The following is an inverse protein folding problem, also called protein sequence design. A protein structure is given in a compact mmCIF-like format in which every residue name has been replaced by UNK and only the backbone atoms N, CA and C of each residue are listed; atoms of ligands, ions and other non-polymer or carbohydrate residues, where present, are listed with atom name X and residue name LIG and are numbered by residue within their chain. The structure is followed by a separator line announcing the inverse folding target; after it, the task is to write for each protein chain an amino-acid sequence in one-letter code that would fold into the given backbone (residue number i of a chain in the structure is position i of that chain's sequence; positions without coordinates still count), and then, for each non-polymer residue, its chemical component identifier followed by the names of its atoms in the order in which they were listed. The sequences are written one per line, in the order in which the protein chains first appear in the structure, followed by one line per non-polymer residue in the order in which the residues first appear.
data_IF_714687545799
#
_entry.id   IF_714687545799
#
_cell.length_a   1.000
_cell.length_b   1.000
_cell.length_c   1.000
_cell.angle_alpha   90.00
_cell.angle_beta   90.00
_cell.angle_gamma   90.00
#
_symmetry.space_group_name_H-M   'P 1'
#
loop_
_entity.id
_entity.type
_entity.pdbx_description
1 polymer ?
#
# COMPACT_ATOMS: atom_id res chain seq x y z
N UNK A 1 26.20 -3.42 -26.33
CA UNK A 1 24.79 -3.70 -26.29
C UNK A 1 24.37 -2.27 -25.11
N UNK A 2 23.53 -1.35 -25.69
CA UNK A 2 22.86 0.11 -25.81
C UNK A 2 22.43 -0.03 -23.90
N UNK A 3 23.05 0.54 -22.59
CA UNK A 3 22.28 0.65 -21.26
C UNK A 3 20.27 0.49 -22.02
N UNK A 4 20.02 1.52 -22.62
CA UNK A 4 18.92 2.12 -22.95
C UNK A 4 17.95 1.04 -23.49
N UNK A 5 18.69 -0.04 -24.16
CA UNK A 5 17.82 -1.24 -24.71
C UNK A 5 17.77 -2.80 -24.03
N UNK A 6 18.91 -2.01 -22.77
CA UNK A 6 18.83 -3.06 -21.44
C UNK A 6 17.94 -2.97 -20.28
N UNK A 7 17.25 -1.72 -20.35
CA UNK A 7 15.78 -0.95 -19.74
C UNK A 7 14.90 -1.23 -20.69
N UNK A 8 14.61 -1.11 -21.70
CA UNK A 8 13.62 -1.70 -22.19
C UNK A 8 13.04 -2.94 -22.39
N UNK A 9 14.23 -4.24 -22.42
CA UNK A 9 13.79 -5.28 -22.46
C UNK A 9 13.74 -5.90 -20.63
N UNK A 10 14.16 -5.19 -19.99
CA UNK A 10 14.13 -5.90 -18.27
C UNK A 10 12.39 -5.12 -18.19
N UNK A 11 11.65 -3.72 -18.73
CA UNK A 11 10.65 -3.67 -18.42
C UNK A 11 9.37 -4.17 -19.12
N UNK A 12 9.95 -4.86 -20.22
CA UNK A 12 9.07 -5.16 -21.28
C UNK A 12 8.84 -6.84 -21.08
N UNK A 13 10.11 -7.82 -20.27
CA UNK A 13 10.05 -8.68 -19.41
C UNK A 13 8.66 -8.72 -17.93
N UNK A 14 8.86 -7.58 -17.50
CA UNK A 14 8.55 -7.30 -15.88
C UNK A 14 6.65 -7.48 -16.26
N UNK A 15 6.60 -6.43 -17.07
CA UNK A 15 5.03 -6.07 -17.97
C UNK A 15 4.56 -6.92 -18.35
N UNK A 16 5.51 -8.35 -19.47
CA UNK A 16 4.69 -9.40 -19.79
C UNK A 16 4.07 -10.38 -18.85
N UNK A 17 5.48 -10.34 -17.63
CA UNK A 17 5.14 -11.21 -16.53
C UNK A 17 3.88 -10.58 -15.99
N UNK A 18 3.57 -9.43 -15.96
CA UNK A 18 2.11 -8.80 -14.89
C UNK A 18 1.43 -8.72 -15.73
N UNK A 19 0.78 -9.13 -17.13
CA UNK A 19 0.16 -9.21 -17.70
C UNK A 19 -0.48 -10.32 -17.81
N UNK A 20 0.62 -11.51 -18.12
CA UNK A 20 0.00 -12.92 -18.16
C UNK A 20 -0.49 -13.36 -16.64
N UNK A 21 0.56 -13.06 -15.37
CA UNK A 21 -0.17 -13.25 -14.26
C UNK A 21 -1.86 -12.41 -13.96
N UNK A 22 -2.21 -11.82 -14.74
CA UNK A 22 -3.62 -10.70 -14.89
C UNK A 22 -3.71 -9.97 -13.54
N UNK A 23 -2.60 -9.27 -13.11
CA UNK A 23 -2.39 -8.76 -12.41
C UNK A 23 -1.77 -7.62 -12.23
N UNK A 24 -2.39 -6.19 -13.24
CA UNK A 24 -1.72 -5.07 -13.83
C UNK A 24 -1.09 -4.51 -12.35
N UNK A 25 -1.33 -4.50 -11.10
CA UNK A 25 -1.69 -3.91 -9.79
C UNK A 25 -0.24 -4.27 -9.42
N UNK A 26 0.63 -5.26 -9.90
CA UNK A 26 2.02 -5.10 -9.39
C UNK A 26 3.39 -5.11 -10.29
N UNK A 27 2.98 -3.95 -10.74
CA UNK A 27 4.12 -3.23 -11.70
C UNK A 27 5.23 -2.32 -10.86
N UNK A 28 6.07 -2.72 -11.19
CA UNK A 28 6.99 -1.86 -10.14
C UNK A 28 7.43 -0.44 -10.58
N UNK A 29 7.09 0.78 -9.92
CA UNK A 29 6.88 1.96 -10.05
C UNK A 29 7.84 2.42 -11.29
N UNK A 30 9.53 1.85 -10.49
CA UNK A 30 10.20 1.76 -12.27
C UNK A 30 9.53 1.32 -13.73
N UNK A 31 9.18 0.32 -13.71
CA UNK A 31 8.99 -0.23 -14.68
C UNK A 31 7.26 1.06 -15.55
N UNK A 32 7.17 1.37 -14.91
CA UNK A 32 5.32 2.47 -15.10
C UNK A 32 6.21 3.73 -16.11
N UNK A 33 7.11 4.15 -15.29
CA UNK A 33 8.00 5.23 -15.44
C UNK A 33 8.58 5.12 -16.80
N UNK A 34 9.25 4.00 -16.72
CA UNK A 34 9.79 3.45 -18.19
C UNK A 34 9.07 3.87 -19.53
N UNK A 35 7.89 2.89 -19.21
CA UNK A 35 6.62 2.98 -20.59
C UNK A 35 5.97 3.71 -20.50
N UNK A 36 5.64 5.01 -19.94
CA UNK A 36 5.31 5.97 -20.08
C UNK A 36 6.26 7.13 -21.01
N UNK A 37 7.69 7.01 -20.46
CA UNK A 37 8.48 7.57 -21.39
C UNK A 37 9.15 7.38 -22.76
N UNK A 38 9.40 6.02 -23.07
CA UNK A 38 9.86 5.01 -23.37
C UNK A 38 8.58 5.02 -24.98
N UNK A 39 9.11 5.82 -26.02
CA UNK A 39 7.87 5.57 -27.14
C UNK A 39 7.70 3.57 -27.43
N UNK A 40 8.97 3.55 -28.06
CA UNK A 40 8.79 1.74 -28.20
C UNK A 40 8.46 1.28 -27.02
N UNK A 41 8.30 0.94 -25.81
CA UNK A 41 7.87 0.49 -24.64
C UNK A 41 6.35 0.88 -24.65
N UNK A 42 6.06 1.84 -24.71
CA UNK A 42 4.61 2.21 -25.26
C UNK A 42 4.17 1.65 -26.42
N UNK A 43 4.67 1.60 -27.42
CA UNK A 43 4.44 0.86 -29.00
C UNK A 43 4.11 -0.60 -28.61
N UNK A 44 4.96 -1.26 -27.68
CA UNK A 44 5.29 -2.85 -27.52
C UNK A 44 3.70 -2.76 -26.87
N UNK A 45 3.39 -2.15 -25.48
CA UNK A 45 2.09 -2.10 -24.65
C UNK A 45 1.32 -2.02 -25.69
N UNK A 46 1.15 -1.11 -26.46
CA UNK A 46 -0.28 -0.79 -27.53
C UNK A 46 -0.08 -2.14 -28.20
N UNK A 47 0.38 -2.79 -28.67
CA UNK A 47 0.48 -4.29 -29.91
C UNK A 47 -0.09 -5.29 -29.03
N UNK A 48 0.69 -5.49 -27.63
CA UNK A 48 0.09 -6.63 -27.19
C UNK A 48 -0.97 -6.46 -26.40
N UNK A 49 -1.19 -5.14 -26.10
CA UNK A 49 -2.89 -5.38 -25.85
C UNK A 49 -4.15 -5.64 -27.11
N UNK A 50 -3.44 -4.37 -27.87
CA UNK A 50 -4.35 -4.81 -29.10
C UNK A 50 -4.72 -6.17 -30.08
N UNK A 51 -3.24 -7.23 -29.86
CA UNK A 51 -3.03 -8.28 -29.58
C UNK A 51 -3.65 -9.38 -28.19
N UNK A 52 -4.57 -8.68 -27.20
CA UNK A 52 -5.71 -9.54 -26.31
C UNK A 52 -6.38 -9.09 -26.32
N UNK A 53 -7.27 -7.71 -27.36
CA UNK A 53 -8.06 -7.14 -26.88
C UNK A 53 -9.57 -8.22 -27.23
N UNK A 54 -8.74 -9.14 -26.93
CA UNK A 54 -10.10 -10.98 -27.12
C UNK A 54 -10.30 -11.54 -25.56
N UNK A 55 -9.56 -10.57 -24.66
CA UNK A 55 -9.51 -10.91 -23.25
C UNK A 55 -10.90 -10.41 -22.35
N UNK A 56 -12.12 -10.92 -22.48
CA UNK A 56 -13.28 -10.56 -21.20
C UNK A 56 -13.00 -9.77 -19.97
N UNK A 57 -12.94 -8.52 -20.26
CA UNK A 57 -12.67 -7.49 -18.80
C UNK A 57 -11.71 -6.67 -19.11
N UNK A 58 -10.41 -6.84 -20.05
CA UNK A 58 -9.86 -5.87 -20.34
C UNK A 58 -10.31 -5.00 -21.35
N UNK A 59 -11.24 -4.54 -22.03
CA UNK A 59 -11.69 -3.56 -22.57
C UNK A 59 -10.98 -2.25 -22.23
N UNK A 60 -10.79 -1.40 -23.03
CA UNK A 60 -10.23 -0.21 -22.52
C UNK A 60 -11.17 0.56 -22.31
N UNK A 61 -11.89 1.36 -21.10
CA UNK A 61 -13.10 2.06 -20.98
C UNK A 61 -12.35 3.56 -21.24
N UNK A 62 -13.09 4.01 -22.65
CA UNK A 62 -12.67 5.46 -23.19
C UNK A 62 -12.39 6.22 -22.03
N UNK A 63 -11.37 6.86 -21.84
CA UNK A 63 -11.83 8.25 -21.21
C UNK A 63 -10.87 8.91 -22.08
N UNK A 64 -11.28 10.47 -22.10
CA UNK A 64 -10.44 11.33 -22.92
C UNK A 64 -9.57 11.95 -21.78
N UNK A 65 -8.57 12.99 -22.11
CA UNK A 65 -7.50 13.30 -21.14
C UNK A 65 -8.15 14.36 -20.03
N UNK A 66 -9.32 15.55 -20.64
CA UNK A 66 -10.05 15.99 -19.57
C UNK A 66 -10.82 15.27 -18.26
N UNK A 67 -11.51 14.05 -18.59
CA UNK A 67 -11.81 13.54 -17.56
C UNK A 67 -10.77 12.75 -16.76
N UNK A 68 -9.89 12.37 -17.50
CA UNK A 68 -8.95 11.70 -16.69
C UNK A 68 -8.47 12.94 -16.08
N UNK A 69 -8.00 13.95 -16.08
CA UNK A 69 -7.76 15.21 -15.24
C UNK A 69 -8.45 14.95 -14.18
N UNK A 70 -9.99 15.20 -13.92
CA UNK A 70 -11.03 15.54 -13.41
C UNK A 70 -10.88 14.74 -11.95
N UNK A 71 -10.65 13.54 -12.27
CA UNK A 71 -10.82 12.15 -11.64
C UNK A 71 -9.33 12.05 -10.71
N UNK A 72 -8.37 12.49 -11.66
CA UNK A 72 -7.29 12.15 -11.43
C UNK A 72 -6.78 12.64 -9.42
N UNK A 73 -7.03 12.66 -9.18
CA UNK A 73 -7.11 13.28 -7.56
C UNK A 73 -7.55 12.34 -6.88
N UNK A 74 -8.75 11.87 -7.09
CA UNK A 74 -9.00 10.76 -6.41
C UNK A 74 -8.67 9.47 -6.76
N UNK A 75 -8.28 9.27 -8.10
CA UNK A 75 -7.62 8.19 -8.61
C UNK A 75 -5.99 8.22 -7.09
N UNK A 76 -5.04 9.54 -7.29
CA UNK A 76 -3.87 9.59 -6.57
C UNK A 76 -3.88 9.25 -5.00
N UNK A 77 -5.14 9.78 -4.24
CA UNK A 77 -5.48 9.66 -2.75
C UNK A 77 -5.42 8.04 -2.54
N UNK A 78 -6.91 7.35 -3.41
CA UNK A 78 -7.03 6.15 -3.11
C UNK A 78 -5.37 5.39 -3.69
N UNK A 79 -4.46 5.67 -4.52
CA UNK A 79 -3.47 4.61 -4.52
C UNK A 79 -2.78 4.86 -4.27
N UNK A 80 -2.19 5.98 -3.14
CA UNK A 80 -1.58 5.96 -2.05
C UNK A 80 -1.69 5.15 -0.79
N UNK A 81 -3.07 5.10 -0.46
CA UNK A 81 -3.26 3.87 0.21
C UNK A 81 -3.57 2.47 -0.13
N UNK A 82 -4.17 2.26 -1.14
CA UNK A 82 -4.58 0.85 -1.60
C UNK A 82 -4.22 0.78 -3.33
N UNK A 83 -3.06 0.86 -3.50
CA UNK A 83 -2.72 1.29 -5.14
C UNK A 83 -3.58 -0.30 -5.98
N UNK A 84 -3.36 -1.15 -5.57
CA UNK A 84 -4.78 -2.28 -6.70
C UNK A 84 -5.72 -2.31 -6.22
N UNK A 85 -6.99 -1.41 -5.01
CA UNK A 85 -8.22 -0.71 -5.30
C UNK A 85 -8.15 0.41 -6.04
N UNK A 86 -7.11 1.40 -6.19
CA UNK A 86 -7.28 2.31 -6.77
C UNK A 86 -7.37 1.71 -8.66
N UNK A 87 -6.60 0.64 -8.86
CA UNK A 87 -6.38 0.49 -10.35
C UNK A 87 -8.18 -0.49 -10.48
N UNK A 88 -8.60 -0.84 -9.59
CA UNK A 88 -9.92 -1.81 -9.80
C UNK A 88 -11.02 -0.49 -9.48
N UNK A 89 -11.20 0.57 -9.05
CA UNK A 89 -11.85 1.58 -8.81
C UNK A 89 -11.97 2.52 -10.19
N UNK A 90 -11.08 2.69 -10.52
CA UNK A 90 -10.85 3.59 -11.41
C UNK A 90 -9.75 3.48 -12.98
N UNK A 91 -10.63 2.05 -13.32
CA UNK A 91 -9.58 1.14 -14.21
C UNK A 91 -9.03 2.14 -15.88
N UNK A 92 -9.83 3.07 -15.90
CA UNK A 92 -9.84 3.84 -17.25
C UNK A 92 -9.18 5.21 -17.15
N UNK A 93 -8.63 5.71 -15.96
CA UNK A 93 -7.55 6.56 -15.70
C UNK A 93 -6.10 5.76 -15.30
N UNK A 94 -6.15 4.22 -14.79
CA UNK A 94 -4.89 3.70 -14.68
C UNK A 94 -4.82 3.64 -15.89
N UNK A 95 -5.07 2.99 -17.13
CA UNK A 95 -5.07 2.73 -18.73
C UNK A 95 -5.17 4.09 -18.89
N UNK A 96 -5.19 5.01 -18.72
CA UNK A 96 -5.30 6.51 -19.52
C UNK A 96 -3.39 6.64 -18.88
N UNK A 97 -3.03 6.51 -18.07
CA UNK A 97 -2.11 6.82 -17.70
C UNK A 97 -0.67 6.32 -18.17
N UNK A 98 -0.44 4.92 -18.57
CA UNK A 98 0.00 3.97 -19.22
C UNK A 98 0.10 4.52 -20.88
N UNK A 99 -0.89 5.10 -21.51
CA UNK A 99 -1.09 5.92 -23.08
C UNK A 99 -0.74 7.06 -23.56
N UNK A 100 -0.82 7.86 -22.10
CA UNK A 100 -0.87 9.20 -22.34
C UNK A 100 0.28 9.89 -21.51
N UNK A 101 0.96 10.51 -22.12
CA UNK A 101 2.80 11.12 -21.63
C UNK A 101 1.99 12.55 -20.85
N UNK A 102 0.83 13.41 -21.33
CA UNK A 102 0.71 14.55 -20.91
C UNK A 102 0.01 14.08 -19.29
N UNK A 103 -1.05 13.23 -19.20
CA UNK A 103 -1.92 12.76 -17.82
C UNK A 103 -0.64 12.41 -17.20
N UNK A 104 0.12 11.10 -17.38
CA UNK A 104 1.50 11.06 -16.56
C UNK A 104 2.19 11.69 -15.91
N UNK A 105 2.86 12.91 -16.72
CA UNK A 105 3.15 14.13 -16.52
C UNK A 105 2.72 14.69 -15.45
N UNK A 106 1.24 14.66 -15.35
CA UNK A 106 0.86 15.67 -14.47
C UNK A 106 0.41 14.36 -13.15
N UNK A 107 0.31 13.22 -13.38
CA UNK A 107 0.01 12.48 -12.37
C UNK A 107 1.24 12.22 -10.89
N UNK A 108 2.63 12.45 -11.93
CA UNK A 108 3.89 12.35 -11.28
C UNK A 108 4.34 14.26 -10.59
N UNK A 109 3.96 14.73 -11.10
CA UNK A 109 3.85 15.58 -10.93
C UNK A 109 2.85 16.32 -9.06
N UNK A 110 1.53 15.96 -9.15
CA UNK A 110 0.82 15.78 -8.44
C UNK A 110 1.29 14.69 -6.95
N UNK A 111 1.67 13.51 -7.46
CA UNK A 111 2.75 12.73 -6.59
C UNK A 111 3.89 13.48 -5.72
N UNK A 112 4.87 14.21 -6.27
CA UNK A 112 5.75 14.73 -6.18
C UNK A 112 5.08 16.36 -4.87
N UNK A 113 4.09 16.98 -5.08
CA UNK A 113 3.79 17.63 -4.86
C UNK A 113 3.16 17.30 -3.31
N UNK A 114 2.34 16.14 -3.36
CA UNK A 114 2.14 15.45 -2.20
C UNK A 114 2.98 14.91 -1.22
N UNK A 115 4.23 14.32 -1.77
CA UNK A 115 5.42 14.17 -1.16
C UNK A 115 6.15 15.40 -0.41
N UNK A 116 6.33 16.41 -1.04
CA UNK A 116 6.69 17.51 -0.68
C UNK A 116 6.06 18.13 0.34
N UNK A 117 4.32 17.92 0.04
CA UNK A 117 3.69 18.55 1.22
C UNK A 117 4.13 17.58 2.29
N UNK A 118 4.13 16.67 2.12
CA UNK A 118 4.68 15.48 3.32
C UNK A 118 5.78 15.88 3.78
N UNK A 119 6.97 16.11 3.42
CA UNK A 119 8.41 16.50 3.78
C UNK A 119 8.03 18.03 4.53
N UNK A 120 7.04 19.11 4.26
CA UNK A 120 6.91 20.21 4.79
C UNK A 120 6.02 20.22 6.35
N UNK A 121 5.67 18.45 6.31
CA UNK A 121 5.25 18.65 7.61
C UNK A 121 5.97 18.91 8.55
N UNK A 122 5.86 19.40 10.02
CA UNK A 122 6.79 19.69 10.96
C UNK A 122 7.24 18.17 11.28
N UNK A 123 9.21 18.35 11.52
CA UNK A 123 9.42 17.51 11.23
C UNK A 123 8.95 16.51 12.43
N UNK A 124 8.85 15.43 12.80
CA UNK A 124 8.49 14.10 13.87
C UNK A 124 8.69 14.97 15.29
N UNK A 125 8.02 15.29 16.07
CA UNK A 125 8.04 15.80 17.27
C UNK A 125 9.20 14.69 18.07
N UNK A 126 9.89 14.89 18.88
CA UNK A 126 10.14 14.72 19.64
C UNK A 126 9.43 13.83 20.54
N UNK A 127 9.66 12.52 20.97
CA UNK A 127 8.74 11.30 21.31
C UNK A 127 7.47 11.75 22.31
N UNK A 128 6.39 12.39 21.97
CA UNK A 128 5.43 12.37 23.24
C UNK A 128 4.92 11.17 23.44
N UNK A 129 5.47 10.04 24.52
CA UNK A 129 4.85 9.10 24.57
C UNK A 129 3.38 8.24 24.25
N UNK A 130 3.39 8.29 23.09
CA UNK A 130 1.62 7.71 22.95
C UNK A 130 1.57 6.71 23.94
N UNK A 131 0.18 6.32 24.63
CA UNK A 131 -0.06 5.68 25.68
C UNK A 131 0.14 4.14 24.82
N UNK A 132 0.17 3.15 26.16
CA UNK A 132 0.42 1.92 25.67
C UNK A 132 -1.14 1.39 25.24
N UNK A 133 -1.41 0.37 24.21
CA UNK A 133 -2.22 0.05 23.51
C UNK A 133 -3.11 -1.40 24.00
N UNK A 134 -3.99 -1.74 24.39
CA UNK A 134 -3.69 -3.43 24.51
C UNK A 134 -5.35 -3.29 23.88
N UNK A 135 -5.33 -4.61 23.01
CA UNK A 135 -6.04 -5.45 21.88
C UNK A 135 -6.47 -6.60 22.96
N UNK A 136 -7.62 -6.50 23.17
CA UNK A 136 -8.14 -7.85 23.90
C UNK A 136 -8.14 -8.91 22.92
N UNK A 137 -8.14 -10.36 23.29
CA UNK A 137 -8.66 -11.43 22.16
C UNK A 137 -10.22 -11.08 21.90
N UNK A 138 -10.53 -10.97 22.19
CA UNK A 138 -12.45 -10.58 22.16
C UNK A 138 -12.35 -9.48 20.81
N UNK A 139 -11.62 -8.56 21.18
CA UNK A 139 -11.64 -7.25 19.96
C UNK A 139 -10.50 -7.92 19.06
N UNK A 140 -9.51 -8.58 18.85
CA UNK A 140 -8.99 -9.17 17.79
C UNK A 140 -9.65 -10.50 17.00
N UNK A 141 -11.06 -10.81 17.67
CA UNK A 141 -11.79 -12.24 17.45
C UNK A 141 -12.58 -11.50 16.18
N UNK A 142 -13.12 -10.37 16.18
CA UNK A 142 -14.18 -9.36 15.94
C UNK A 142 -13.78 -8.26 14.58
N UNK A 143 -12.36 -8.49 14.80
CA UNK A 143 -11.64 -7.60 13.86
C UNK A 143 -10.90 -8.46 12.92
N UNK A 144 -10.36 -9.45 13.08
CA UNK A 144 -9.89 -10.72 12.44
C UNK A 144 -10.46 -11.41 11.88
N UNK A 145 -10.10 -11.95 10.51
CA UNK A 145 -11.41 -13.53 10.27
C UNK A 145 -10.92 -14.57 10.83
N UNK A 146 -11.71 -15.28 11.65
CA UNK A 146 -11.81 -16.99 12.55
C UNK A 146 -11.56 -17.75 11.60
N UNK A 147 -11.61 -17.45 10.20
CA UNK A 147 -11.71 -18.90 9.53
C UNK A 147 -10.67 -19.02 8.73
N UNK A 148 -9.83 -19.58 8.39
CA UNK A 148 -9.13 -19.74 6.91
C UNK A 148 -10.02 -20.31 5.80
N UNK A 149 -10.20 -19.41 5.04
CA UNK A 149 -10.67 -19.49 3.44
C UNK A 149 -12.42 -19.28 3.52
N UNK A 150 -12.78 -17.52 3.72
CA UNK A 150 -14.05 -17.44 3.24
C UNK A 150 -13.88 -17.51 1.54
N UNK A 151 -14.76 -18.19 0.60
CA UNK A 151 -14.74 -17.90 -0.95
C UNK A 151 -14.51 -16.31 -1.49
N UNK A 152 -14.78 -15.48 -0.29
CA UNK A 152 -14.86 -14.09 -0.90
C UNK A 152 -13.45 -13.92 -0.83
N UNK A 153 -12.15 -14.23 0.11
CA UNK A 153 -10.46 -13.98 -0.36
C UNK A 153 -10.15 -14.60 -1.84
N UNK A 154 -11.13 -15.94 -1.74
CA UNK A 154 -10.44 -16.15 -3.04
C UNK A 154 -11.20 -15.55 -4.63
N UNK A 155 -11.27 -14.16 -4.29
CA UNK A 155 -12.06 -13.66 -5.22
C UNK A 155 -11.46 -12.38 -5.40
N UNK A 156 -10.01 -12.06 -4.81
CA UNK A 156 -9.24 -11.13 -4.68
C UNK A 156 -9.99 -10.16 -3.60
N UNK A 157 -10.25 -10.58 -2.97
CA UNK A 157 -10.52 -9.27 -1.50
C UNK A 157 -9.43 -8.93 -0.86
N UNK A 158 -9.68 -7.87 -0.36
CA UNK A 158 -8.56 -7.15 0.50
C UNK A 158 -7.77 -8.30 1.79
N UNK A 159 -6.46 -8.27 2.02
CA UNK A 159 -6.15 -9.17 2.88
C UNK A 159 -5.82 -7.81 4.27
N UNK A 160 -6.25 -6.72 4.28
CA UNK A 160 -6.50 -6.22 5.42
C UNK A 160 -7.60 -5.53 6.22
N UNK A 161 -7.28 -6.05 7.21
CA UNK A 161 -8.07 -5.42 8.63
C UNK A 161 -7.46 -4.80 9.11
N UNK A 162 -8.57 -3.80 9.82
CA UNK A 162 -8.34 -2.27 10.57
C UNK A 162 -8.92 -2.64 11.96
N UNK A 163 -7.39 -3.11 12.77
CA UNK A 163 -7.73 -2.88 14.29
C UNK A 163 -7.97 -1.76 14.98
N UNK A 164 -7.42 -0.86 14.79
CA UNK A 164 -7.84 0.64 14.89
C UNK A 164 -7.56 1.69 14.16
N UNK A 165 -8.35 2.32 14.11
CA UNK A 165 -8.33 3.96 13.57
C UNK A 165 -9.09 5.15 13.83
N UNK A 166 -8.50 5.97 14.90
CA UNK A 166 -8.56 6.97 15.92
C UNK A 166 -7.34 8.15 16.67
N UNK A 167 -7.95 8.80 17.24
CA UNK A 167 -6.77 9.74 17.78
C UNK A 167 -6.70 9.28 19.07
N UNK A 168 -5.24 9.16 19.39
CA UNK A 168 -4.96 8.65 20.85
C UNK A 168 -4.57 9.59 21.91
N UNK A 169 -4.80 10.98 21.97
CA UNK A 169 -5.06 12.25 22.95
C UNK A 169 -6.14 12.81 23.19
N UNK A 170 -6.35 12.92 24.06
CA UNK A 170 -7.18 14.48 24.46
C UNK A 170 -7.69 15.34 23.50
N UNK A 171 -6.65 15.70 22.58
CA UNK A 171 -6.36 16.70 21.88
C UNK A 171 -6.65 16.51 21.30
N UNK A 172 -6.76 14.87 19.95
CA UNK A 172 -6.75 14.71 19.09
C UNK A 172 -5.51 15.26 18.52
N UNK A 173 -4.16 15.08 18.74
CA UNK A 173 -3.26 15.68 18.16
C UNK A 173 -2.56 14.46 17.10
N UNK A 174 -2.88 13.47 17.40
CA UNK A 174 -2.34 12.00 17.07
C UNK A 174 -3.54 11.24 16.18
N UNK A 175 -3.45 11.10 14.99
CA UNK A 175 -4.39 9.86 14.38
C UNK A 175 -3.25 8.59 14.41
N UNK A 176 -3.75 7.63 14.90
CA UNK A 176 -3.01 6.58 14.74
C UNK A 176 -4.21 5.23 14.20
N UNK A 177 -3.76 4.70 13.23
CA UNK A 177 -4.45 3.55 12.24
C UNK A 177 -3.13 2.16 12.48
N UNK A 178 -4.07 0.94 12.74
CA UNK A 178 -3.27 -0.27 12.79
C UNK A 178 -3.83 -0.81 11.95
N UNK A 179 -2.86 -1.67 11.31
CA UNK A 179 -3.75 -2.53 10.07
C UNK A 179 -2.78 -3.93 10.21
N UNK A 180 -4.05 -5.21 10.06
CA UNK A 180 -3.42 -6.82 10.58
C UNK A 180 -3.47 -6.95 9.16
N UNK A 181 -2.25 -7.20 8.37
CA UNK A 181 -2.65 -8.07 6.75
C UNK A 181 -1.99 -9.34 6.74
N UNK A 182 -2.79 -9.84 6.40
CA UNK A 182 -2.10 -11.44 6.06
C UNK A 182 -1.21 -11.54 4.74
N UNK A 183 -0.16 -12.38 4.88
CA UNK A 183 0.86 -12.29 4.15
C UNK A 183 0.16 -13.69 3.63
N UNK A 184 0.01 -14.61 3.92
CA UNK A 184 -0.34 -16.16 3.74
C UNK A 184 0.42 -17.24 4.28
N UNK A 185 0.20 -18.19 4.06
CA UNK A 185 0.73 -19.53 4.93
C UNK A 185 0.76 -19.25 6.33
N UNK A 186 -0.43 -18.45 6.72
CA UNK A 186 -0.02 -18.31 8.35
C UNK A 186 0.76 -17.31 8.76
N UNK A 187 1.56 -16.37 7.93
CA UNK A 187 2.22 -15.25 8.41
C UNK A 187 1.34 -13.84 8.07
N UNK A 188 1.43 -13.09 9.05
CA UNK A 188 0.98 -11.91 9.34
C UNK A 188 1.60 -10.77 9.65
N UNK A 189 1.24 -9.36 9.23
CA UNK A 189 2.23 -8.65 9.25
C UNK A 189 1.00 -7.12 10.12
N UNK A 190 1.80 -6.78 10.88
CA UNK A 190 1.19 -5.58 11.49
C UNK A 190 1.79 -3.98 11.07
N UNK A 191 0.97 -3.23 10.33
CA UNK A 191 1.48 -2.03 9.91
C UNK A 191 0.47 -1.17 10.87
N UNK A 192 1.95 0.13 11.35
CA UNK A 192 1.45 0.86 12.25
C UNK A 192 1.88 2.31 11.86
N UNK A 193 0.65 3.27 11.56
CA UNK A 193 0.87 4.81 11.40
C UNK A 193 0.24 5.39 11.82
N UNK A 194 1.27 6.62 12.27
CA UNK A 194 1.07 7.66 13.09
C UNK A 194 1.01 9.02 12.67
N UNK A 195 -0.14 10.37 12.35
CA UNK A 195 -0.01 10.99 12.29
C UNK A 195 -0.23 12.51 13.12
N UNK A 196 0.50 13.18 13.24
CA UNK A 196 1.73 13.24 12.57
C UNK A 196 2.78 12.38 12.66
N UNK A 197 4.10 12.10 11.79
CA UNK A 197 5.04 11.02 12.01
C UNK A 197 5.78 10.95 13.47
N UNK A 198 6.33 10.34 14.36
CA UNK A 198 6.68 10.79 15.47
C UNK A 198 8.06 9.41 15.43
N UNK A 199 8.98 9.86 16.01
CA UNK A 199 10.54 9.40 15.96
C UNK A 199 10.09 7.95 17.37
N UNK A 200 11.04 7.20 17.37
CA UNK A 200 11.10 6.11 18.16
C UNK A 200 10.48 4.47 17.35
N UNK A 201 10.29 3.90 18.44
CA UNK A 201 9.68 2.20 17.96
C UNK A 201 8.18 2.21 18.24
N UNK A 202 7.78 1.05 17.52
CA UNK A 202 6.45 0.40 17.77
C UNK A 202 7.26 -0.87 18.56
N UNK A 203 6.40 -1.15 19.55
CA UNK A 203 6.46 -2.74 20.15
C UNK A 203 5.17 -3.21 20.35
N UNK A 204 5.33 -4.55 19.41
CA UNK A 204 3.88 -5.40 20.00
C UNK A 204 4.69 -6.43 20.97
N UNK A 205 3.83 -7.03 21.92
CA UNK A 205 4.04 -7.43 22.68
C UNK A 205 2.63 -8.40 22.78
N UNK A 206 2.98 -10.24 23.03
CA UNK A 206 2.13 -10.98 22.78
C UNK A 206 2.99 -12.12 23.80
N UNK A 207 2.15 -12.33 24.98
CA UNK A 207 2.92 -13.08 25.84
C UNK A 207 4.51 -12.81 26.19
N UNK A 208 5.21 -13.83 25.43
CA UNK A 208 6.38 -13.77 25.99
C UNK A 208 7.24 -13.35 24.36
N UNK A 209 6.47 -13.20 23.96
CA UNK A 209 6.93 -12.52 22.15
C UNK A 209 6.99 -11.14 22.24
N UNK A 210 8.10 -10.44 21.86
CA UNK A 210 7.99 -8.70 21.47
C UNK A 210 8.64 -8.75 20.13
N UNK A 211 7.90 -7.52 19.25
CA UNK A 211 8.44 -7.71 18.24
C UNK A 211 8.75 -6.23 18.27
N UNK A 212 9.73 -5.61 17.45
CA UNK A 212 10.02 -4.20 17.60
C UNK A 212 10.16 -3.63 15.95
N UNK A 213 9.66 -2.31 15.90
CA UNK A 213 9.59 -1.76 14.10
C UNK A 213 9.98 -0.17 14.76
N UNK A 214 10.88 0.58 13.97
CA UNK A 214 11.34 1.59 14.19
C UNK A 214 10.23 2.56 13.20
N UNK A 215 9.66 3.44 13.13
CA UNK A 215 9.24 4.46 12.50
C UNK A 215 9.69 5.01 11.18
N UNK A 216 9.45 5.31 10.20
CA UNK A 216 10.13 5.89 9.39
C UNK A 216 9.61 7.53 9.33
N UNK A 217 10.03 8.27 8.27
CA UNK A 217 9.84 9.95 7.95
C UNK A 217 8.25 9.98 7.59
N UNK A 218 7.82 8.79 7.19
CA UNK A 218 5.98 8.91 6.93
C UNK A 218 5.52 8.44 8.78
N UNK A 219 6.03 8.16 9.65
CA UNK A 219 5.44 7.97 10.69
C UNK A 219 4.88 6.48 10.32
N UNK A 220 5.54 5.75 9.66
CA UNK A 220 5.07 4.14 9.48
C UNK A 220 6.07 3.06 10.22
N UNK A 221 5.40 2.45 10.47
CA UNK A 221 6.28 1.12 11.24
C UNK A 221 5.43 -0.67 11.27
N UNK A 222 6.44 -0.97 10.88
CA UNK A 222 5.95 -2.45 10.02
C UNK A 222 6.75 -3.86 11.25
N UNK A 223 5.89 -4.71 11.64
CA UNK A 223 6.17 -5.77 12.37
C UNK A 223 5.91 -6.56 11.61
N UNK A 224 6.57 -7.40 10.84
CA UNK A 224 6.81 -8.36 9.96
C UNK A 224 6.56 -9.80 10.81
N UNK A 225 6.67 -10.56 10.27
CA UNK A 225 6.55 -12.51 10.64
C UNK A 225 5.88 -12.51 11.79
N UNK A 226 4.62 -11.76 11.81
CA UNK A 226 3.61 -12.44 13.47
C UNK A 226 3.27 -13.82 12.49
N UNK A 227 2.98 -15.05 13.49
CA UNK A 227 2.57 -16.48 13.50
C UNK A 227 0.92 -16.07 13.98
N UNK A 228 0.49 -16.89 13.31
CA UNK A 228 -0.88 -16.63 13.28
C UNK A 228 -1.74 -16.92 14.03
N UNK A 229 -1.02 -18.11 14.82
CA UNK A 229 -0.87 -18.37 16.51
C UNK A 229 -1.32 -17.32 17.30
N UNK A 230 -0.21 -16.37 17.28
CA UNK A 230 -0.51 -15.22 18.34
C UNK A 230 -1.73 -14.02 17.74
N UNK A 231 -2.20 -13.70 16.75
CA UNK A 231 -3.26 -13.03 16.67
C UNK A 231 -4.34 -13.86 16.70
N UNK A 232 -4.52 -15.10 16.22
CA UNK A 232 -6.03 -15.90 16.24
C UNK A 232 -6.51 -16.86 17.03
N UNK A 233 -5.34 -17.28 18.09
CA UNK A 233 -5.71 -18.37 19.02
C UNK A 233 -6.58 -17.43 19.88
N UNK A 234 -7.28 -18.13 20.44
CA UNK A 234 -8.53 -17.65 21.27
C UNK A 234 -8.36 -17.71 23.03
N UNK A 235 -7.41 -18.35 23.33
CA UNK A 235 -6.87 -18.69 24.61
C UNK A 235 -5.49 -18.02 24.43
N UNK A 236 -5.03 -16.92 23.88
CA UNK A 236 -3.60 -16.80 23.74
C UNK A 236 -3.64 -15.16 24.54
N UNK A 237 -3.07 -14.34 25.10
CA UNK A 237 -2.40 -13.75 26.45
C UNK A 237 -2.85 -12.34 25.31
N UNK A 238 -3.37 -11.41 25.79
CA UNK A 238 -3.55 -9.76 25.40
C UNK A 238 -2.54 -9.24 23.97
N UNK A 239 -2.96 -8.48 23.23
CA UNK A 239 -2.13 -7.86 22.38
C UNK A 239 -1.82 -6.91 22.59
N UNK A 240 -0.36 -6.18 23.50
CA UNK A 240 -0.03 -4.68 23.88
C UNK A 240 0.53 -4.40 22.60
N UNK A 241 0.43 -2.73 22.00
CA UNK A 241 1.50 -2.10 21.09
C UNK A 241 1.72 -0.65 22.31
N UNK A 242 3.07 -1.20 22.31
CA UNK A 242 3.64 0.39 23.04
C UNK A 242 4.51 1.03 22.19
N UNK A 243 4.76 1.93 22.58
CA UNK A 243 5.68 3.23 21.84
C UNK A 243 6.96 3.95 22.92
N UNK A 244 8.02 3.35 21.96
CA UNK A 244 9.06 3.74 22.95
C UNK A 244 9.71 4.91 22.06
N UNK A 245 10.79 5.69 22.76
CA UNK A 245 11.45 6.89 22.17
C UNK A 245 12.80 6.21 21.32
N UNK A 246 13.46 7.35 20.47
CA UNK A 246 14.44 6.73 19.68
C UNK A 246 15.55 6.51 21.16
N UNK A 247 16.25 5.66 21.05
CA UNK A 247 17.30 5.87 22.01
C UNK A 247 18.42 6.97 21.70
N UNK A 248 18.31 7.57 22.95
CA UNK A 248 19.89 8.33 22.98
C UNK A 248 21.03 7.48 22.72
N UNK A 249 21.58 8.24 21.38
CA UNK A 249 22.98 7.33 20.79
C UNK A 249 24.09 8.57 21.66
#
# INVERSE_FOLDING_TARGET
MNIETRLCDDSLIELAAALRAHSPVALPPAVRRHVSACSLCRATLLLLLAANDTLPGWGRPPIDCRQCLVDLAAFVELERSRSAAAAQAFPQIWWHLWVCAGCAETYLLTQRLLDADRARQPAARPGMPLPPMRFSRSLLRLALPQCAGTPAQMRGGEAQHVLFDSSVDAQQRYQLTIIAEDLGHGVWQIQIGVQPPVAGFAVLACGGIALRARFDSAGQARLDKLASELLLTDDGPDLELRFEPPMAG
#
